data_IF_998344889936
#
_entry.id   IF_998344889936
#
_cell.length_a   1.000
_cell.length_b   1.000
_cell.length_c   1.000
_cell.angle_alpha   90.00
_cell.angle_beta   90.00
_cell.angle_gamma   90.00
#
_symmetry.space_group_name_H-M   'P 1'
#
loop_
_entity.id
_entity.type
_entity.pdbx_description
1 polymer ?
#
# COMPACT_ATOMS: atom_id res chain seq x y z
N UNK A 1 12.32 22.07 -31.32
CA UNK A 1 11.67 20.81 -31.21
C UNK A 1 12.26 19.94 -30.24
N UNK A 2 11.99 20.27 -29.19
CA UNK A 2 12.37 19.47 -27.93
C UNK A 2 11.57 18.24 -27.71
N UNK A 3 11.90 17.47 -27.96
CA UNK A 3 11.48 16.27 -27.78
C UNK A 3 11.36 15.80 -25.73
N UNK A 4 10.04 15.97 -25.57
CA UNK A 4 9.80 15.48 -23.95
C UNK A 4 10.32 14.04 -24.39
N UNK A 5 10.88 13.28 -24.15
CA UNK A 5 11.43 11.94 -23.62
C UNK A 5 10.10 11.72 -22.84
N UNK A 6 9.51 10.91 -22.60
CA UNK A 6 8.24 10.30 -22.15
C UNK A 6 9.12 8.97 -22.03
N UNK A 7 10.06 9.06 -20.89
CA UNK A 7 10.70 7.57 -19.84
C UNK A 7 9.39 6.73 -20.25
N UNK A 8 9.67 5.85 -21.25
CA UNK A 8 8.74 4.88 -20.76
C UNK A 8 8.35 4.31 -19.58
N UNK A 9 7.50 3.85 -18.88
CA UNK A 9 7.54 3.38 -17.78
C UNK A 9 7.96 2.23 -17.79
N UNK A 10 9.22 1.51 -16.96
CA UNK A 10 9.62 0.28 -17.30
C UNK A 10 8.52 -0.48 -16.47
N UNK A 11 8.33 -1.58 -17.21
CA UNK A 11 7.30 -2.64 -16.64
C UNK A 11 6.64 -2.60 -15.18
N UNK A 12 7.90 -2.60 -14.75
CA UNK A 12 7.84 -2.80 -13.33
C UNK A 12 7.25 -1.35 -12.59
N UNK A 13 7.67 -0.31 -13.05
CA UNK A 13 7.25 1.04 -12.43
C UNK A 13 5.50 1.34 -12.96
N UNK A 14 5.30 0.69 -13.85
CA UNK A 14 3.64 0.09 -14.31
C UNK A 14 2.99 -0.49 -13.34
N UNK A 15 3.15 -1.23 -13.00
CA UNK A 15 3.00 -2.74 -11.83
C UNK A 15 2.75 -2.17 -10.74
N UNK A 16 4.21 -1.17 -10.34
CA UNK A 16 3.65 -0.78 -8.80
C UNK A 16 2.67 0.67 -9.17
N UNK A 17 2.37 0.96 -9.78
CA UNK A 17 1.41 2.55 -10.18
C UNK A 17 0.10 2.02 -10.27
N UNK A 18 -0.13 0.50 -10.65
CA UNK A 18 -1.42 -0.15 -11.22
C UNK A 18 -1.75 -0.64 -9.69
N UNK A 19 -0.78 -1.60 -8.69
CA UNK A 19 -0.60 -1.93 -7.31
C UNK A 19 -1.39 -0.16 -6.38
N UNK A 20 -0.99 0.94 -6.43
CA UNK A 20 -0.64 1.75 -5.86
C UNK A 20 -2.18 2.69 -6.23
N UNK A 21 -2.74 2.44 -7.63
CA UNK A 21 -4.20 3.22 -8.32
C UNK A 21 -5.17 2.80 -7.15
N UNK A 22 -4.90 1.31 -6.16
CA UNK A 22 -6.63 1.29 -5.40
C UNK A 22 -6.21 1.96 -4.26
N UNK A 23 -7.45 2.97 -3.54
CA UNK A 23 -7.60 3.58 -2.66
C UNK A 23 -7.40 2.86 -1.33
N UNK A 24 -7.66 1.45 -0.97
CA UNK A 24 -7.62 0.80 0.00
C UNK A 24 -6.32 0.90 0.53
N UNK A 25 -5.17 0.60 -0.78
CA UNK A 25 -3.86 0.59 -0.86
C UNK A 25 -3.18 1.54 -0.33
N UNK A 26 -3.42 2.60 -0.44
CA UNK A 26 -2.72 4.10 -0.79
C UNK A 26 -3.09 4.42 0.64
N UNK A 27 -4.44 4.14 1.28
CA UNK A 27 -4.37 4.79 2.70
C UNK A 27 -3.49 3.49 3.78
N UNK A 28 -3.67 2.79 3.43
CA UNK A 28 -2.44 1.29 4.10
C UNK A 28 -1.32 2.03 4.33
N UNK A 29 -0.68 2.16 2.76
CA UNK A 29 0.60 2.85 2.55
C UNK A 29 0.99 4.47 3.37
N UNK A 30 -0.10 4.93 3.67
CA UNK A 30 0.29 6.74 4.12
C UNK A 30 0.44 6.39 5.50
N UNK A 31 -0.65 5.07 6.18
CA UNK A 31 -0.90 4.76 7.60
C UNK A 31 0.64 4.41 7.76
N UNK A 32 1.06 3.42 6.86
CA UNK A 32 2.26 3.12 7.63
C UNK A 32 3.38 4.01 7.09
N UNK A 33 3.26 4.88 7.09
CA UNK A 33 4.59 5.95 6.57
C UNK A 33 4.92 6.86 7.40
N UNK A 34 3.78 7.25 8.55
CA UNK A 34 3.82 8.34 9.54
C UNK A 34 4.30 7.24 10.88
N UNK A 35 4.16 5.91 10.49
CA UNK A 35 4.76 4.88 11.89
C UNK A 35 5.44 3.66 11.57
N UNK A 36 6.32 3.65 12.19
CA UNK A 36 8.03 2.34 11.68
C UNK A 36 7.15 1.11 11.66
N UNK A 37 5.86 1.12 12.49
CA UNK A 37 5.65 -0.81 12.40
C UNK A 37 3.91 -0.05 12.82
N UNK A 38 2.86 -0.57 12.62
CA UNK A 38 1.40 -0.75 12.65
C UNK A 38 0.72 -2.22 13.01
N UNK A 39 -0.05 -2.24 14.35
CA UNK A 39 -0.70 -3.34 14.45
C UNK A 39 -1.66 -3.54 13.52
N UNK A 40 -2.15 -4.78 12.81
CA UNK A 40 -2.96 -5.30 11.97
C UNK A 40 -4.42 -5.03 11.94
N UNK A 41 -4.75 -5.02 13.22
CA UNK A 41 -6.15 -4.19 13.95
C UNK A 41 -6.35 -2.81 13.43
N UNK A 42 -5.29 -2.00 13.98
CA UNK A 42 -5.54 -0.67 13.17
C UNK A 42 -5.15 -0.18 11.72
N UNK A 43 -4.46 -0.98 11.29
CA UNK A 43 -4.70 -1.14 9.52
C UNK A 43 -6.18 -1.41 8.97
N UNK A 44 -6.62 -2.40 9.94
CA UNK A 44 -8.28 -2.92 9.37
C UNK A 44 -9.01 -1.93 9.23
N UNK A 45 -8.96 -1.27 11.17
CA UNK A 45 -9.98 -0.12 11.17
C UNK A 45 -9.17 1.38 9.95
N UNK A 46 -8.27 1.45 9.37
CA UNK A 46 -8.27 2.43 8.58
C UNK A 46 -8.83 2.05 7.13
N UNK A 47 -9.05 0.96 6.79
CA UNK A 47 -9.58 0.91 5.33
C UNK A 47 -11.04 0.23 5.59
N UNK A 48 -11.70 0.01 7.06
CA UNK A 48 -13.04 -0.03 7.23
C UNK A 48 -13.75 1.38 7.01
N UNK A 49 -14.74 1.42 5.62
CA UNK A 49 -15.78 2.52 5.84
C UNK A 49 -16.92 3.00 6.88
N UNK A 50 -17.36 3.64 6.83
CA UNK A 50 -18.06 4.07 7.86
C UNK A 50 -19.32 3.24 7.84
N UNK A 51 -19.76 2.76 6.61
CA UNK A 51 -20.78 1.81 6.21
C UNK A 51 -20.59 0.29 5.87
N UNK A 52 -19.22 -0.33 6.95
CA UNK A 52 -18.56 -1.55 6.42
C UNK A 52 -18.61 -2.19 7.56
N UNK A 53 -18.79 -3.47 6.58
CA UNK A 53 -18.82 -4.90 7.23
C UNK A 53 -17.25 -5.07 8.07
N UNK A 54 -17.00 -5.03 9.27
CA UNK A 54 -15.24 -5.34 9.55
C UNK A 54 -14.70 -6.68 9.36
N UNK A 55 -15.60 -7.45 9.49
CA UNK A 55 -15.67 -8.79 8.84
C UNK A 55 -14.95 -9.05 7.31
N UNK A 56 -14.97 -8.18 6.84
CA UNK A 56 -15.23 -7.62 5.60
C UNK A 56 -14.22 -6.85 4.86
N UNK A 57 -13.60 -6.65 6.17
CA UNK A 57 -12.62 -5.59 5.85
C UNK A 57 -11.26 -6.40 6.58
N UNK A 58 -11.55 -7.21 7.15
CA UNK A 58 -10.30 -7.73 7.54
C UNK A 58 -10.09 -9.31 6.40
N UNK A 59 -10.85 -9.80 6.47
CA UNK A 59 -10.69 -10.63 5.06
C UNK A 59 -10.06 -10.31 4.06
N UNK A 60 -10.22 -9.05 3.43
CA UNK A 60 -9.79 -8.09 2.10
C UNK A 60 -8.03 -7.42 2.39
N UNK A 61 -7.95 -7.60 3.76
CA UNK A 61 -6.70 -6.73 4.54
C UNK A 61 -5.59 -7.95 4.19
N UNK A 62 -5.82 -9.27 4.82
CA UNK A 62 -4.87 -10.29 4.98
C UNK A 62 -5.26 -10.71 3.52
N UNK A 63 -6.14 -11.32 2.30
CA UNK A 63 -6.15 -11.80 1.09
C UNK A 63 -5.78 -11.52 0.40
N UNK A 64 -6.18 -9.53 -0.07
CA UNK A 64 -6.25 -8.96 -0.78
C UNK A 64 -5.08 -7.94 -0.62
N UNK A 65 -5.10 -7.16 0.29
CA UNK A 65 -3.95 -6.02 0.01
C UNK A 65 -2.84 -6.34 0.83
N UNK A 66 -2.61 -7.14 1.75
CA UNK A 66 -1.54 -7.19 2.24
C UNK A 66 -0.35 -7.82 1.75
N UNK A 67 -1.04 -9.35 0.69
CA UNK A 67 -0.37 -10.12 0.17
C UNK A 67 0.07 -9.57 -1.09
N UNK A 68 -0.53 -8.73 -1.86
CA UNK A 68 -0.11 -7.86 -3.13
C UNK A 68 0.71 -7.17 -2.73
N UNK A 69 0.55 -6.38 -1.46
CA UNK A 69 2.17 -5.73 -1.41
C UNK A 69 2.77 -5.79 -0.97
N UNK A 70 3.35 -6.94 0.12
CA UNK A 70 4.28 -8.17 0.20
C UNK A 70 5.12 -8.68 -1.53
N UNK A 71 4.13 -9.16 -1.58
CA UNK A 71 4.63 -9.46 -3.51
C UNK A 71 5.15 -8.50 -4.37
N UNK A 72 5.22 -7.27 -4.00
CA UNK A 72 5.77 -6.30 -4.31
C UNK A 72 6.91 -5.39 -3.69
N UNK A 73 7.43 -5.80 -2.30
CA UNK A 73 8.36 -5.52 -1.61
C UNK A 73 7.74 -3.99 -0.93
N UNK A 74 6.57 -3.83 -0.97
CA UNK A 74 6.13 -2.76 0.07
C UNK A 74 6.29 -2.64 1.33
N UNK A 75 5.74 -3.56 2.07
CA UNK A 75 5.60 -3.99 3.17
C UNK A 75 6.35 -5.64 3.10
N UNK A 76 6.54 -5.43 5.02
CA UNK A 76 6.51 -6.36 5.93
C UNK A 76 5.59 -6.70 6.95
N UNK A 77 5.33 -8.54 6.95
CA UNK A 77 4.18 -9.03 8.07
C UNK A 77 5.35 -9.01 8.91
N UNK A 78 5.61 -9.03 10.61
CA UNK A 78 5.71 -9.51 11.63
C UNK A 78 4.64 -9.82 12.50
N UNK A 79 4.28 -11.40 12.35
CA UNK A 79 2.98 -11.70 13.54
C UNK A 79 1.85 -10.65 13.00
N UNK A 80 1.40 -9.97 14.24
CA UNK A 80 0.61 -8.95 14.35
C UNK A 80 0.92 -7.45 14.09
N UNK A 81 2.10 -7.02 13.53
CA UNK A 81 2.43 -5.86 12.71
C UNK A 81 3.06 -5.75 11.49
N UNK A 82 2.74 -4.83 10.91
CA UNK A 82 2.81 -4.59 9.60
C UNK A 82 3.12 -3.16 9.31
N UNK A 83 5.07 -3.11 8.75
CA UNK A 83 5.71 -1.98 8.45
C UNK A 83 5.95 -1.55 7.11
N UNK A 84 6.90 -0.75 6.53
CA UNK A 84 6.80 -0.50 5.27
C UNK A 84 8.59 -0.77 4.89
N UNK A 85 8.79 -1.61 4.11
CA UNK A 85 10.10 -1.96 3.16
C UNK A 85 10.73 -0.72 2.98
N UNK A 86 12.17 -0.16 2.97
CA UNK A 86 12.78 0.58 2.11
C UNK A 86 12.27 1.28 0.56
N UNK A 87 11.50 0.51 0.29
CA UNK A 87 10.78 0.40 -1.45
C UNK A 87 9.64 0.96 -0.97
N UNK A 88 8.85 0.77 -0.10
CA UNK A 88 7.70 1.09 0.45
C UNK A 88 7.64 2.33 0.89
N UNK A 89 8.57 2.80 1.68
CA UNK A 89 8.74 4.10 2.03
C UNK A 89 8.92 4.59 0.68
N UNK A 90 9.96 4.70 0.01
CA UNK A 90 10.01 5.69 -0.78
C UNK A 90 8.54 5.64 -2.01
N UNK A 91 7.83 4.23 -2.16
CA UNK A 91 6.42 4.36 -3.04
C UNK A 91 5.32 5.33 -2.59
N UNK A 92 5.13 5.25 -0.55
CA UNK A 92 3.93 6.05 0.11
C UNK A 92 4.57 7.28 -0.22
N UNK A 93 5.86 8.29 0.04
CA UNK A 93 5.88 9.47 -0.31
C UNK A 93 5.87 10.15 -1.91
N UNK A 94 5.58 9.10 -2.85
CA UNK A 94 5.06 9.33 -3.94
C UNK A 94 3.56 9.50 -4.22
N UNK A 95 3.20 8.82 -3.43
CA UNK A 95 1.74 8.18 -3.79
C UNK A 95 0.38 9.06 -2.24
N UNK A 96 1.69 9.57 -1.07
CA UNK A 96 0.88 11.08 -0.42
C UNK A 96 0.82 12.03 -0.77
N UNK A 97 -0.65 12.52 -1.44
CA UNK A 97 -0.83 13.90 -2.32
C UNK A 97 -1.47 14.77 -0.78
#
# INVERSE_FOLDING_TARGET
MAGTSMARASPETDRIYRLVADDERRTLLGVLADTDRVAVEDLRVAITDDDGDPQHADIRLHHVHLPKLEDADLVRRDDDAVGLTDRGHTVADRVDC
#
